data_IF_362772907397
#
_entry.id   IF_362772907397
#
_cell.length_a   1.000
_cell.length_b   1.000
_cell.length_c   1.000
_cell.angle_alpha   90.00
_cell.angle_beta   90.00
_cell.angle_gamma   90.00
#
_symmetry.space_group_name_H-M   'P 1'
#
loop_
_entity.id
_entity.type
_entity.pdbx_description
1 polymer ?
#
# COMPACT_ATOMS: atom_id res chain seq x y z
N UNK A 1 -6.71 -13.82 24.99
CA UNK A 1 -7.11 -14.94 23.79
C UNK A 1 -7.85 -13.98 22.39
N UNK A 2 -7.64 -13.74 21.57
CA UNK A 2 -7.86 -13.14 20.48
C UNK A 2 -9.19 -14.68 19.80
N UNK A 3 -10.67 -13.90 19.41
CA UNK A 3 -11.35 -14.93 18.97
C UNK A 3 -11.67 -14.74 17.55
N UNK A 4 -11.53 -15.62 16.59
CA UNK A 4 -12.36 -15.28 15.44
C UNK A 4 -13.92 -15.78 16.11
N UNK A 5 -14.71 -14.48 15.31
CA UNK A 5 -16.23 -14.43 16.18
C UNK A 5 -16.79 -14.48 14.41
N UNK A 6 -18.34 -14.47 14.70
CA UNK A 6 -19.21 -13.90 13.58
C UNK A 6 -19.02 -13.48 12.55
N UNK A 7 -18.69 -12.18 12.99
CA UNK A 7 -18.80 -10.78 12.95
C UNK A 7 -17.37 -10.62 11.91
N UNK A 8 -16.18 -11.23 12.27
CA UNK A 8 -14.59 -11.84 11.39
C UNK A 8 -15.66 -12.53 9.69
N UNK A 9 -16.55 -12.85 9.44
CA UNK A 9 -17.22 -13.88 8.45
C UNK A 9 -17.03 -13.04 6.96
N UNK A 10 -16.37 -12.86 6.42
CA UNK A 10 -16.40 -12.31 5.02
C UNK A 10 -17.40 -12.73 4.30
N UNK A 11 -17.84 -13.81 4.65
CA UNK A 11 -18.92 -15.30 3.40
C UNK A 11 -17.99 -15.71 2.21
N UNK A 12 -16.20 -16.32 2.51
CA UNK A 12 -15.84 -16.47 1.41
C UNK A 12 -14.93 -17.52 2.41
N UNK A 13 -15.34 -19.14 1.99
CA UNK A 13 -15.14 -20.14 3.47
C UNK A 13 -13.89 -20.24 3.37
N UNK A 14 -13.10 -20.53 2.46
CA UNK A 14 -11.01 -20.72 1.79
C UNK A 14 -10.88 -19.70 2.62
N UNK A 15 -10.70 -18.05 2.82
CA UNK A 15 -10.44 -16.92 3.46
C UNK A 15 -10.77 -16.92 5.40
N UNK A 16 -12.08 -17.21 5.20
CA UNK A 16 -12.71 -17.48 6.82
C UNK A 16 -11.86 -18.52 7.32
N UNK A 17 -11.61 -19.53 7.16
CA UNK A 17 -10.69 -20.96 7.14
C UNK A 17 -8.84 -20.02 7.85
N UNK A 18 -8.77 -19.41 6.77
CA UNK A 18 -7.50 -19.14 6.76
C UNK A 18 -7.53 -18.22 8.19
N UNK A 19 -8.21 -17.26 8.58
CA UNK A 19 -8.50 -16.48 9.00
C UNK A 19 -8.55 -16.49 10.54
N UNK A 20 -8.78 -17.89 10.69
CA UNK A 20 -9.24 -18.91 11.91
C UNK A 20 -8.21 -19.32 12.13
N UNK A 21 -7.43 -19.94 10.99
CA UNK A 21 -5.75 -20.65 11.84
C UNK A 21 -4.92 -19.66 11.72
N UNK A 22 -4.82 -18.92 11.48
CA UNK A 22 -3.77 -17.13 11.76
C UNK A 22 -4.00 -16.67 13.15
N UNK A 23 -5.42 -16.57 13.80
CA UNK A 23 -5.90 -16.67 14.86
C UNK A 23 -5.20 -17.69 15.92
N UNK A 24 -5.54 -18.81 15.47
CA UNK A 24 -5.02 -19.99 16.30
C UNK A 24 -3.49 -19.98 16.18
N UNK A 25 -2.88 -19.95 15.44
CA UNK A 25 -1.06 -19.89 15.23
C UNK A 25 -0.97 -18.50 16.20
N UNK A 26 -1.78 -17.48 16.43
CA UNK A 26 -1.23 -16.16 17.32
C UNK A 26 -1.10 -16.45 18.33
N UNK A 27 -2.80 -17.16 19.15
CA UNK A 27 -2.86 -17.64 20.54
C UNK A 27 -1.84 -18.69 20.84
N UNK A 28 -1.21 -19.40 20.00
CA UNK A 28 -0.63 -20.70 20.21
C UNK A 28 0.60 -19.83 21.13
N UNK A 29 1.20 -18.92 20.12
CA UNK A 29 2.61 -18.02 20.70
C UNK A 29 2.28 -17.35 21.55
N UNK A 30 1.05 -16.90 22.15
CA UNK A 30 0.84 -15.74 23.17
C UNK A 30 0.43 -17.10 24.29
N UNK A 31 -0.09 -18.32 24.32
CA UNK A 31 -0.18 -19.16 25.17
C UNK A 31 1.49 -19.77 25.52
N UNK A 32 1.99 -20.07 24.95
CA UNK A 32 3.64 -20.22 25.63
C UNK A 32 4.50 -18.85 25.72
N UNK A 33 4.30 -17.17 25.26
CA UNK A 33 4.81 -16.55 26.30
C UNK A 33 4.17 -16.52 27.69
N UNK A 34 3.15 -16.82 28.45
CA UNK A 34 3.17 -17.12 29.68
C UNK A 34 3.96 -17.69 30.27
N UNK A 35 3.99 -18.71 29.68
CA UNK A 35 5.00 -19.86 30.70
C UNK A 35 6.52 -19.53 30.43
N UNK A 36 7.08 -19.89 31.64
CA UNK A 36 8.50 -19.69 32.11
C UNK A 36 9.72 -19.60 31.09
N UNK A 37 10.53 -18.64 30.58
CA UNK A 37 11.65 -18.78 29.58
C UNK A 37 12.55 -19.95 29.99
N UNK A 38 12.62 -21.07 28.96
CA UNK A 38 13.11 -22.00 28.70
C UNK A 38 13.26 -22.35 27.51
N UNK A 39 15.01 -22.94 26.91
CA UNK A 39 15.01 -23.21 25.85
C UNK A 39 14.14 -23.95 24.49
N UNK A 40 13.59 -24.96 25.62
CA UNK A 40 12.77 -25.77 24.64
C UNK A 40 11.09 -24.44 24.25
N UNK A 41 10.81 -23.87 25.27
CA UNK A 41 9.55 -22.75 25.31
C UNK A 41 10.17 -21.91 23.78
N UNK A 42 11.35 -21.51 23.83
CA UNK A 42 11.82 -20.52 22.95
C UNK A 42 11.96 -21.66 21.23
N UNK A 43 12.75 -22.69 21.42
CA UNK A 43 12.32 -23.53 20.45
C UNK A 43 10.89 -23.49 19.50
N UNK A 44 9.97 -23.60 20.15
CA UNK A 44 8.62 -24.37 20.11
C UNK A 44 8.35 -22.75 19.26
N UNK A 45 8.31 -21.58 20.23
CA UNK A 45 8.19 -20.19 19.51
C UNK A 45 8.35 -19.67 18.40
N UNK A 46 9.45 -20.14 17.92
CA UNK A 46 10.48 -19.67 16.76
C UNK A 46 9.71 -20.69 16.05
N UNK A 47 9.45 -22.47 15.87
CA UNK A 47 8.62 -23.08 15.36
C UNK A 47 7.35 -22.66 14.51
N UNK A 48 6.32 -21.88 16.19
CA UNK A 48 5.15 -21.13 15.47
C UNK A 48 5.23 -19.96 14.61
N UNK A 49 5.97 -19.11 15.10
CA UNK A 49 6.41 -17.85 13.89
C UNK A 49 6.85 -17.97 13.05
N UNK A 50 7.68 -19.20 12.23
CA UNK A 50 8.21 -19.52 11.12
C UNK A 50 6.95 -20.28 10.51
N UNK A 51 5.88 -21.04 10.88
CA UNK A 51 4.67 -21.30 10.64
C UNK A 51 3.41 -20.04 10.23
N UNK A 52 3.70 -19.30 11.03
CA UNK A 52 2.59 -17.93 11.04
C UNK A 52 3.03 -17.67 10.28
N UNK A 53 4.64 -17.31 9.77
CA UNK A 53 4.85 -16.26 8.56
C UNK A 53 4.63 -16.88 6.95
N UNK A 54 4.87 -18.57 7.07
CA UNK A 54 4.69 -19.12 6.06
C UNK A 54 2.94 -19.19 5.48
N UNK A 55 2.48 -18.98 6.57
CA UNK A 55 0.76 -19.25 6.37
C UNK A 55 0.10 -17.95 5.84
N UNK A 56 0.60 -16.79 6.94
CA UNK A 56 0.28 -15.52 5.97
C UNK A 56 0.80 -15.19 4.78
N UNK A 57 1.76 -15.28 4.43
CA UNK A 57 1.94 -15.23 3.21
C UNK A 57 1.12 -15.87 2.21
N UNK A 58 1.31 -17.55 2.55
CA UNK A 58 0.08 -18.00 2.03
C UNK A 58 -1.15 -17.27 1.38
N UNK A 59 -2.03 -17.17 2.84
CA UNK A 59 -3.01 -16.57 2.68
C UNK A 59 -3.51 -15.00 2.06
N UNK A 60 -2.75 -14.24 2.14
CA UNK A 60 -2.47 -12.52 1.48
C UNK A 60 -2.38 -13.18 -0.24
N UNK A 61 -1.39 -14.11 -0.67
CA UNK A 61 -1.44 -14.34 -2.19
C UNK A 61 -2.48 -14.73 -2.90
N UNK A 62 -3.30 -15.53 -1.60
CA UNK A 62 -4.86 -16.48 -2.16
C UNK A 62 -5.74 -15.16 -1.92
N UNK A 63 -5.61 -14.75 -1.08
CA UNK A 63 -6.76 -13.23 -1.35
C UNK A 63 -6.43 -12.37 -2.03
N UNK A 64 -5.36 -11.77 -2.53
CA UNK A 64 -4.55 -11.17 -3.70
C UNK A 64 -4.98 -11.42 -5.23
N UNK A 65 -4.89 -12.65 -5.09
CA UNK A 65 -5.35 -13.65 -6.82
C UNK A 65 -6.61 -13.33 -6.33
N UNK A 66 -7.53 -13.45 -5.52
CA UNK A 66 -9.04 -13.79 -5.48
C UNK A 66 -9.25 -12.38 -5.71
N UNK A 67 -8.73 -11.05 -5.12
CA UNK A 67 -9.59 -9.83 -5.25
C UNK A 67 -9.09 -9.40 -7.02
N UNK A 68 -8.32 -9.86 -7.32
CA UNK A 68 -7.52 -9.63 -8.73
C UNK A 68 -8.62 -10.35 -10.19
N UNK A 69 -9.01 -11.34 -9.90
CA UNK A 69 -9.93 -12.12 -10.29
C UNK A 69 -11.28 -11.13 -10.76
N UNK A 70 -11.77 -10.89 -9.29
CA UNK A 70 -13.24 -10.33 -9.24
C UNK A 70 -12.68 -8.46 -9.54
N UNK A 71 -11.30 -7.97 -9.72
CA UNK A 71 -11.41 -7.02 -9.86
C UNK A 71 -12.19 -5.77 -8.95
N UNK A 72 -10.97 -6.44 -7.61
CA UNK A 72 -11.76 -5.55 -6.52
C UNK A 72 -10.78 -4.29 -6.28
N UNK A 73 -11.42 -3.02 -6.34
CA UNK A 73 -10.82 -1.67 -6.10
C UNK A 73 -10.36 -1.47 -5.16
N UNK A 74 -10.45 -2.55 -3.76
CA UNK A 74 -9.50 -2.21 -2.90
C UNK A 74 -8.10 -3.05 -2.89
N UNK A 75 -7.79 -3.71 -3.84
CA UNK A 75 -6.88 -4.59 -3.89
C UNK A 75 -5.16 -3.85 -3.85
N UNK A 76 -5.09 -2.75 -4.30
CA UNK A 76 -3.37 -1.66 -3.81
C UNK A 76 -3.60 -1.89 -2.48
N UNK A 77 -5.09 -1.12 -1.74
CA UNK A 77 -4.54 -0.47 -0.38
C UNK A 77 -4.52 -2.10 0.39
N UNK A 78 -5.40 -2.99 0.20
CA UNK A 78 -5.07 -4.56 0.77
C UNK A 78 -3.83 -5.05 0.92
N UNK A 79 -3.11 -4.90 -0.65
CA UNK A 79 -1.33 -5.28 -0.43
C UNK A 79 -0.76 -4.64 -0.17
N UNK A 80 -0.94 -2.85 0.17
CA UNK A 80 0.01 -2.61 0.96
C UNK A 80 0.20 -2.53 2.51
N UNK A 81 -1.32 -3.11 3.10
CA UNK A 81 -1.70 -3.24 4.85
C UNK A 81 -0.85 -4.81 4.85
N UNK A 82 -1.12 -6.00 3.76
CA UNK A 82 -0.56 -7.16 3.63
C UNK A 82 1.17 -7.03 4.09
N UNK A 83 1.57 -6.46 3.26
CA UNK A 83 3.16 -5.96 3.11
C UNK A 83 3.26 -5.28 4.41
N UNK A 84 2.19 -4.22 5.48
CA UNK A 84 2.82 -4.18 6.31
C UNK A 84 2.65 -5.00 7.63
N UNK A 85 2.11 -5.88 6.97
CA UNK A 85 2.11 -7.54 7.83
C UNK A 85 3.29 -8.28 7.81
N UNK A 86 3.51 -8.23 6.73
CA UNK A 86 4.96 -9.04 6.59
C UNK A 86 6.01 -8.89 7.10
N UNK A 87 5.82 -6.98 6.92
CA UNK A 87 7.23 -6.39 7.70
C UNK A 87 7.18 -6.38 9.15
N UNK A 88 6.02 -6.54 9.90
CA UNK A 88 5.78 -6.80 11.34
C UNK A 88 5.95 -8.04 11.49
N UNK A 89 5.84 -8.94 11.17
CA UNK A 89 5.86 -10.14 11.39
C UNK A 89 7.82 -10.93 11.11
N UNK A 90 8.55 -9.96 10.22
CA UNK A 90 9.76 -9.82 10.17
C UNK A 90 10.72 -9.16 11.55
N UNK A 91 10.27 -8.47 11.81
CA UNK A 91 10.17 -7.39 13.18
C UNK A 91 9.79 -8.41 14.34
N UNK A 92 9.18 -9.44 14.42
CA UNK A 92 8.73 -10.22 15.45
C UNK A 92 9.87 -11.28 15.45
N UNK A 93 10.01 -11.90 14.13
CA UNK A 93 11.17 -13.37 14.45
C UNK A 93 12.64 -12.51 14.75
N UNK A 94 12.82 -11.42 14.22
CA UNK A 94 14.35 -10.68 14.55
C UNK A 94 14.19 -10.33 16.31
N UNK A 95 13.09 -9.93 16.72
CA UNK A 95 13.03 -9.82 18.22
C UNK A 95 13.22 -11.60 18.76
N UNK A 96 12.40 -12.21 18.29
CA UNK A 96 12.87 -13.85 18.67
C UNK A 96 14.03 -14.37 19.39
N UNK A 97 15.07 -13.39 18.21
CA UNK A 97 16.09 -14.13 18.15
C UNK A 97 17.29 -13.27 18.74
N UNK A 98 16.86 -12.22 19.80
CA UNK A 98 17.44 -11.47 20.64
C UNK A 98 17.02 -11.73 21.91
N UNK A 99 18.29 -12.54 22.90
CA UNK A 99 18.08 -13.11 24.47
C UNK A 99 17.93 -11.40 25.25
N UNK A 100 17.30 -11.33 25.90
CA UNK A 100 16.91 -10.18 26.95
C UNK A 100 16.24 -10.02 27.90
N UNK A 101 15.97 -9.44 29.46
CA UNK A 101 15.54 -9.46 29.83
C UNK A 101 14.14 -9.37 29.90
N UNK A 102 13.60 -8.61 29.10
CA UNK A 102 12.88 -8.09 28.18
C UNK A 102 11.83 -8.86 27.12
N UNK A 103 12.54 -10.18 26.45
CA UNK A 103 12.06 -10.43 25.34
C UNK A 103 10.75 -11.01 25.09
N UNK A 104 10.36 -11.52 26.29
CA UNK A 104 9.14 -12.13 26.53
C UNK A 104 8.23 -11.28 26.48
N UNK A 105 8.12 -9.58 27.36
CA UNK A 105 7.24 -8.80 27.37
C UNK A 105 7.50 -7.98 25.58
N UNK A 106 8.01 -7.73 25.16
CA UNK A 106 8.16 -7.13 23.87
C UNK A 106 7.52 -8.17 22.84
N UNK A 107 7.75 -9.31 22.86
CA UNK A 107 7.02 -9.84 21.99
C UNK A 107 5.48 -10.17 22.23
N UNK A 108 5.26 -10.06 23.43
CA UNK A 108 3.89 -10.22 24.24
C UNK A 108 2.87 -8.95 23.38
N UNK A 109 3.67 -7.94 23.33
CA UNK A 109 3.36 -6.65 23.05
C UNK A 109 3.19 -6.63 21.54
N UNK A 110 4.30 -6.77 20.84
CA UNK A 110 4.41 -7.11 19.48
C UNK A 110 3.33 -8.01 18.61
N UNK A 111 2.84 -9.48 19.45
CA UNK A 111 2.08 -10.16 19.08
C UNK A 111 0.53 -9.71 19.23
N UNK A 112 0.71 -8.76 20.65
CA UNK A 112 -1.07 -8.33 20.55
C UNK A 112 -1.21 -7.32 19.76
N UNK A 113 -0.41 -6.41 19.40
CA UNK A 113 -0.23 -5.70 17.94
C UNK A 113 -1.15 -6.55 16.60
N UNK A 114 -0.19 -7.49 16.46
CA UNK A 114 -0.25 -8.21 15.04
C UNK A 114 -1.67 -8.99 14.95
N UNK A 115 -2.05 -9.50 16.33
CA UNK A 115 -3.42 -9.91 16.30
C UNK A 115 -4.86 -8.86 16.76
N UNK A 116 -4.63 -7.52 17.03
CA UNK A 116 -5.20 -6.77 16.63
C UNK A 116 -5.51 -6.29 15.36
N UNK A 117 -4.62 -5.72 14.78
CA UNK A 117 -4.37 -5.41 12.77
C UNK A 117 -5.11 -6.21 12.38
N UNK A 118 -4.30 -7.76 12.47
CA UNK A 118 -5.55 -8.79 11.62
C UNK A 118 -7.07 -8.48 12.07
N UNK A 119 -7.80 -8.78 13.13
CA UNK A 119 -9.24 -8.14 13.54
C UNK A 119 -9.31 -7.07 12.95
N UNK A 120 -8.60 -6.15 12.98
CA UNK A 120 -8.90 -4.27 12.27
C UNK A 120 -8.86 -4.71 10.92
N UNK A 121 -8.01 -5.37 10.10
CA UNK A 121 -7.93 -5.27 9.13
C UNK A 121 -9.02 -6.42 8.51
N UNK A 122 -9.53 -7.80 9.05
CA UNK A 122 -10.71 -8.49 8.53
C UNK A 122 -11.75 -7.64 8.23
N UNK A 123 -12.52 -6.32 9.89
CA UNK A 123 -13.40 -5.76 9.97
C UNK A 123 -13.57 -4.68 8.84
N UNK A 124 -12.67 -4.05 8.60
CA UNK A 124 -12.29 -2.99 7.84
C UNK A 124 -12.34 -3.11 6.10
N UNK A 125 -11.55 -4.07 5.56
CA UNK A 125 -10.87 -4.30 4.66
C UNK A 125 -11.17 -5.75 3.85
N UNK A 126 -10.98 -6.43 4.59
CA UNK A 126 -11.58 -7.63 4.25
C UNK A 126 -12.84 -8.14 3.87
N UNK A 127 -13.97 -7.97 4.57
CA UNK A 127 -15.30 -7.44 4.93
C UNK A 127 -15.84 -7.30 3.45
N UNK A 128 -15.03 -6.31 2.85
CA UNK A 128 -15.19 -5.20 1.46
C UNK A 128 -15.06 -6.08 0.72
N UNK A 129 -14.28 -6.87 0.61
CA UNK A 129 -13.74 -8.07 -0.67
C UNK A 129 -15.05 -8.52 -1.88
N UNK A 130 -15.22 -7.93 -2.87
CA UNK A 130 -16.46 -7.92 -3.82
C UNK A 130 -17.84 -7.46 -3.22
N UNK A 131 -17.65 -6.12 -2.20
CA UNK A 131 -18.71 -5.44 -2.21
C UNK A 131 -18.80 -4.09 -2.91
N UNK A 132 -17.92 -3.63 -3.22
CA UNK A 132 -17.73 -2.87 -4.40
C UNK A 132 -17.82 -3.08 -5.98
N UNK A 133 -17.95 -2.02 -6.81
CA UNK A 133 -17.96 -2.57 -8.04
C UNK A 133 -16.73 -2.63 -8.78
N UNK A 134 -16.24 -3.50 -9.74
CA UNK A 134 -14.63 -3.70 -10.30
C UNK A 134 -14.11 -2.49 -10.44
N UNK A 135 -12.62 -2.23 -9.91
CA UNK A 135 -11.87 -1.56 -10.45
C UNK A 135 -11.82 -1.61 -11.62
N UNK A 136 -10.97 -0.07 -12.49
CA UNK A 136 -10.28 -0.56 -13.89
C UNK A 136 -9.41 -1.56 -13.71
N UNK A 137 -8.89 -1.57 -14.92
CA UNK A 137 -7.91 -3.21 -14.45
C UNK A 137 -6.38 -2.80 -14.29
N UNK A 138 -6.47 -1.53 -14.59
CA UNK A 138 -4.82 -0.51 -14.10
C UNK A 138 -4.89 -1.16 -12.40
N UNK A 139 -5.76 -0.59 -11.66
CA UNK A 139 -5.51 -0.67 -10.11
C UNK A 139 -5.91 -1.94 -9.70
N UNK A 140 -4.99 -2.80 -10.41
CA UNK A 140 -5.41 -4.52 -9.83
C UNK A 140 -4.01 -5.02 -10.13
N UNK A 141 -2.86 -4.24 -10.38
CA UNK A 141 -1.39 -4.62 -11.01
C UNK A 141 -0.86 -4.90 -9.76
N UNK A 142 0.34 -6.15 -9.48
CA UNK A 142 1.23 -6.18 -8.44
C UNK A 142 1.59 -5.33 -7.92
N UNK A 143 1.66 -4.23 -8.84
CA UNK A 143 2.86 -2.57 -8.72
C UNK A 143 1.93 -1.84 -9.53
N UNK A 144 0.81 -1.01 -9.03
CA UNK A 144 -0.08 -0.13 -9.25
C UNK A 144 1.10 0.84 -9.63
N UNK A 145 2.34 1.11 -8.99
CA UNK A 145 3.19 2.28 -9.50
C UNK A 145 4.19 1.99 -11.04
N UNK A 146 3.61 0.50 -11.66
CA UNK A 146 4.36 0.53 -12.57
C UNK A 146 4.10 1.29 -14.12
N UNK A 147 4.75 1.58 -14.48
CA UNK A 147 4.75 2.39 -16.39
C UNK A 147 3.98 1.12 -17.36
N UNK A 148 3.24 0.88 -17.69
CA UNK A 148 2.87 -0.29 -18.64
C UNK A 148 2.92 0.51 -20.34
N UNK A 149 2.77 0.03 -21.16
CA UNK A 149 2.75 0.63 -22.23
C UNK A 149 0.88 1.08 -22.51
N UNK A 150 0.20 0.34 -21.85
CA UNK A 150 -1.60 1.62 -21.91
C UNK A 150 -0.91 2.84 -21.31
N UNK A 151 -0.28 3.32 -20.83
CA UNK A 151 0.02 4.61 -20.31
C UNK A 151 0.52 5.51 -21.14
N UNK A 152 0.69 4.74 -22.43
CA UNK A 152 1.86 5.25 -23.57
C UNK A 152 1.31 6.28 -24.21
N UNK A 153 0.73 7.58 -24.61
CA UNK A 153 0.33 8.49 -25.22
C UNK A 153 0.81 8.65 -26.60
N UNK A 154 1.91 8.61 -26.87
CA UNK A 154 2.52 7.89 -28.02
C UNK A 154 3.54 8.92 -28.70
N UNK A 155 3.42 10.31 -27.37
CA UNK A 155 4.49 11.50 -27.75
C UNK A 155 5.89 10.98 -26.80
N UNK A 156 7.06 11.04 -27.20
CA UNK A 156 8.00 10.22 -26.27
C UNK A 156 8.76 11.06 -25.45
N UNK A 157 8.72 12.35 -25.19
CA UNK A 157 8.76 13.62 -24.40
C UNK A 157 8.26 13.15 -22.96
N UNK A 158 6.35 13.01 -23.09
CA UNK A 158 5.44 13.14 -22.46
C UNK A 158 5.53 11.27 -21.92
N UNK A 159 5.42 10.43 -22.67
CA UNK A 159 6.15 9.16 -21.73
C UNK A 159 7.15 8.85 -21.15
N UNK A 160 8.36 9.74 -21.16
CA UNK A 160 9.60 9.34 -20.59
C UNK A 160 8.69 10.06 -19.10
N UNK A 161 8.61 11.17 -19.38
CA UNK A 161 8.28 11.91 -18.01
C UNK A 161 7.06 11.18 -16.88
N UNK A 162 5.93 10.73 -17.48
CA UNK A 162 5.17 9.65 -16.93
C UNK A 162 5.91 8.83 -16.67
N UNK A 163 6.54 7.95 -16.80
CA UNK A 163 7.92 7.45 -16.30
C UNK A 163 8.59 7.08 -15.15
N UNK A 164 9.07 8.67 -14.90
CA UNK A 164 9.61 9.54 -13.95
C UNK A 164 8.70 9.28 -13.35
N UNK A 165 7.51 10.03 -12.88
CA UNK A 165 6.43 10.04 -12.35
C UNK A 165 5.80 8.87 -11.63
N UNK A 166 6.03 8.04 -12.30
CA UNK A 166 5.75 6.49 -11.84
C UNK A 166 6.54 6.62 -10.81
N UNK A 167 7.73 6.17 -11.06
CA UNK A 167 9.02 5.84 -10.14
C UNK A 167 9.57 6.70 -8.89
N UNK A 168 8.69 8.15 -9.19
CA UNK A 168 8.77 8.79 -7.85
C UNK A 168 8.09 8.17 -7.13
N UNK A 169 6.68 8.18 -7.20
CA UNK A 169 5.74 7.89 -6.54
C UNK A 169 5.62 6.29 -5.97
N UNK A 170 6.37 5.58 -6.70
CA UNK A 170 6.61 4.31 -6.37
C UNK A 170 8.01 4.24 -5.29
N UNK A 171 8.88 5.08 -5.72
CA UNK A 171 9.72 5.44 -4.40
C UNK A 171 8.82 5.77 -2.77
N UNK A 172 8.48 6.61 -3.10
CA UNK A 172 7.52 7.54 -1.79
C UNK A 172 6.74 5.74 -1.49
N UNK A 173 5.78 5.00 -2.32
CA UNK A 173 4.99 3.49 -1.70
C UNK A 173 5.90 3.47 -0.87
N UNK A 174 7.15 2.68 -1.91
CA UNK A 174 8.33 2.01 -0.74
C UNK A 174 8.53 2.70 0.33
N UNK A 175 8.81 3.80 0.70
CA UNK A 175 9.39 4.49 1.78
C UNK A 175 7.87 4.22 2.86
N UNK A 176 6.66 4.91 2.58
CA UNK A 176 5.34 5.13 2.93
C UNK A 176 5.09 3.21 3.74
N UNK A 177 5.44 2.27 3.00
CA UNK A 177 5.29 0.78 3.37
C UNK A 177 6.44 0.25 4.44
N UNK A 178 7.74 0.98 4.18
CA UNK A 178 8.76 0.53 5.32
C UNK A 178 8.95 1.54 6.74
N UNK A 179 7.69 2.52 6.88
CA UNK A 179 8.17 3.72 7.44
C UNK A 179 8.55 3.40 8.93
N UNK A 180 10.36 3.98 8.98
CA UNK A 180 10.93 3.45 10.39
C UNK A 180 10.80 5.00 10.94
N UNK A 181 10.62 5.01 12.03
CA UNK A 181 10.47 6.52 12.90
C UNK A 181 11.72 7.39 12.47
N UNK A 182 12.22 6.86 11.53
CA UNK A 182 13.28 8.36 10.89
C UNK A 182 12.96 8.54 9.50
N UNK A 183 12.20 8.12 8.79
CA UNK A 183 11.97 8.13 7.91
C UNK A 183 10.79 9.54 7.11
N UNK A 184 10.72 10.34 7.93
CA UNK A 184 9.91 11.40 7.67
C UNK A 184 10.52 12.56 6.70
N UNK A 185 11.51 12.96 7.12
CA UNK A 185 12.75 13.95 6.04
C UNK A 185 13.04 13.24 4.71
N UNK A 186 12.94 11.78 4.04
CA UNK A 186 12.88 11.28 2.82
C UNK A 186 11.74 10.89 2.52
N UNK A 187 10.74 10.93 3.04
CA UNK A 187 9.65 11.38 2.65
C UNK A 187 9.09 12.42 2.31
N UNK A 188 9.09 13.76 3.30
CA UNK A 188 9.41 14.75 3.06
C UNK A 188 9.85 15.19 1.49
N UNK A 189 11.01 14.80 1.35
CA UNK A 189 12.21 15.07 0.13
C UNK A 189 11.42 14.53 -0.86
N UNK A 190 10.84 13.19 -1.12
CA UNK A 190 10.63 12.32 -2.26
C UNK A 190 9.01 13.50 -2.37
N UNK A 191 8.34 13.96 -1.77
CA UNK A 191 6.72 14.46 -1.86
C UNK A 191 7.27 16.17 -2.56
N UNK A 192 8.37 16.38 -2.15
CA UNK A 192 8.75 17.73 -3.01
C UNK A 192 9.42 17.58 -4.26
N UNK A 193 10.23 16.12 -4.12
CA UNK A 193 10.54 16.05 -5.73
C UNK A 193 9.53 15.45 -6.37
N UNK A 194 8.57 14.49 -6.04
CA UNK A 194 6.90 14.66 -6.87
C UNK A 194 6.58 16.04 -7.04
N UNK A 195 6.43 16.80 -6.58
CA UNK A 195 5.97 18.47 -6.37
C UNK A 195 6.57 19.10 -7.78
N UNK A 196 8.06 18.93 -7.56
CA UNK A 196 8.73 19.96 -8.48
C UNK A 196 8.70 18.99 -9.93
N UNK A 197 9.08 17.66 -9.98
CA UNK A 197 8.95 16.92 -11.09
C UNK A 197 6.83 17.42 -11.58
N UNK A 198 6.03 16.97 -11.20
CA UNK A 198 4.64 17.14 -12.03
C UNK A 198 4.44 18.71 -12.33
N UNK A 199 5.28 19.67 -11.81
CA UNK A 199 5.14 21.25 -12.34
C UNK A 199 5.73 21.20 -13.22
N UNK A 200 7.19 20.46 -13.48
CA UNK A 200 7.56 20.52 -14.24
C UNK A 200 7.38 19.68 -15.76
N UNK A 201 6.22 18.64 -15.70
CA UNK A 201 5.88 17.74 -16.67
C UNK A 201 4.42 18.67 -17.33
N UNK A 202 3.85 19.28 -15.73
CA UNK A 202 2.80 19.97 -16.58
C UNK A 202 3.15 21.42 -17.28
N UNK A 203 4.29 21.68 -17.39
CA UNK A 203 4.61 23.05 -18.25
C UNK A 203 5.06 22.47 -19.60
N UNK A 204 5.80 21.71 -19.40
CA UNK A 204 6.20 21.10 -20.99
C UNK A 204 4.58 20.41 -21.53
N UNK A 205 4.39 19.73 -21.01
CA UNK A 205 3.09 18.98 -21.87
C UNK A 205 1.84 20.42 -22.21
N UNK A 206 1.98 21.80 -21.41
CA UNK A 206 1.37 22.74 -21.46
C UNK A 206 1.61 22.94 -22.73
N UNK A 207 2.70 23.91 -22.83
CA UNK A 207 3.85 24.43 -23.90
C UNK A 207 3.64 23.73 -25.07
N UNK A 208 3.38 22.10 -24.77
CA UNK A 208 3.40 21.37 -26.41
C UNK A 208 1.76 21.69 -27.14
N UNK A 209 0.74 21.55 -25.61
CA UNK A 209 -0.69 21.17 -26.26
C UNK A 209 -0.88 22.93 -26.93
N UNK A 210 -0.23 23.87 -26.28
CA UNK A 210 -0.38 25.93 -26.91
C UNK A 210 0.27 25.16 -28.56
N UNK A 211 1.14 25.17 -28.87
CA UNK A 211 2.12 24.83 -29.90
C UNK A 211 1.13 24.31 -30.99
N UNK A 212 0.45 23.11 -30.74
CA UNK A 212 0.07 22.49 -31.98
C UNK A 212 -1.57 23.45 -31.26
N UNK A 213 -2.24 24.10 -30.81
CA UNK A 213 -3.29 24.61 -30.47
C UNK A 213 -4.60 23.74 -30.29
N UNK A 214 -4.19 22.97 -29.26
CA UNK A 214 -4.94 21.75 -28.45
C UNK A 214 -6.15 22.69 -27.65
N UNK A 215 -7.36 22.29 -28.58
CA UNK A 215 -9.14 22.35 -27.96
C UNK A 215 -9.38 22.23 -26.20
N UNK A 216 -8.37 21.59 -26.43
CA UNK A 216 -8.75 20.66 -24.30
C UNK A 216 -7.86 21.20 -23.34
N UNK A 217 -6.81 22.26 -23.95
CA UNK A 217 -6.03 22.88 -22.80
C UNK A 217 -6.72 23.56 -21.74
N UNK A 218 -7.11 24.49 -22.16
CA UNK A 218 -8.04 25.42 -21.07
C UNK A 218 -8.65 24.45 -19.73
N UNK A 219 -8.98 23.22 -20.06
CA UNK A 219 -9.86 21.79 -19.45
C UNK A 219 -8.51 21.70 -18.51
N UNK A 220 -7.84 21.01 -18.91
CA UNK A 220 -6.40 20.53 -18.99
C UNK A 220 -5.36 21.36 -18.02
N UNK A 221 -5.27 22.33 -18.18
CA UNK A 221 -4.54 23.23 -17.28
C UNK A 221 -5.36 23.60 -16.12
N UNK A 222 -6.64 23.88 -16.04
CA UNK A 222 -7.29 23.86 -14.75
C UNK A 222 -6.91 21.91 -13.75
N UNK A 223 -6.99 21.46 -14.60
CA UNK A 223 -7.26 20.24 -13.67
C UNK A 223 -5.90 19.79 -12.94
N UNK A 224 -4.27 20.40 -13.94
CA UNK A 224 -3.22 20.47 -13.66
C UNK A 224 -3.05 21.53 -12.57
N UNK A 225 -3.66 22.84 -12.52
CA UNK A 225 -3.59 23.17 -11.24
C UNK A 225 -4.28 22.71 -9.79
N UNK A 226 -5.79 21.95 -9.86
CA UNK A 226 -6.51 21.62 -9.01
C UNK A 226 -5.11 20.35 -8.28
N UNK A 227 -4.67 19.94 -9.08
CA UNK A 227 -3.73 18.74 -8.50
C UNK A 227 -2.49 19.58 -8.25
N UNK A 228 -1.74 20.47 -8.19
CA UNK A 228 -1.08 20.88 -7.81
C UNK A 228 -1.30 21.71 -6.54
N UNK A 229 -2.35 22.31 -6.39
CA UNK A 229 -3.14 22.75 -5.10
C UNK A 229 -3.29 21.66 -4.27
N UNK A 230 -3.45 20.72 -4.40
CA UNK A 230 -3.85 18.93 -3.30
C UNK A 230 -2.44 19.29 -3.11
N UNK A 231 -1.23 18.94 -4.03
CA UNK A 231 0.26 18.66 -3.47
C UNK A 231 0.54 19.59 -2.37
N UNK A 232 0.41 20.93 -2.55
CA UNK A 232 0.75 21.77 -1.92
C UNK A 232 0.07 21.98 -0.51
N UNK A 233 -1.54 21.26 -0.47
CA UNK A 233 -1.97 21.67 0.67
C UNK A 233 -1.77 19.89 1.41
N UNK A 234 -0.21 20.30 1.67
CA UNK A 234 0.26 18.67 2.05
C UNK A 234 0.89 19.40 3.71
N UNK A 235 -0.53 18.83 4.69
CA UNK A 235 -0.42 19.08 6.07
C UNK A 235 0.67 18.24 6.88
N UNK A 236 1.92 19.05 6.66
CA UNK A 236 3.39 18.54 8.13
C UNK A 236 2.35 18.27 9.49
N UNK A 237 1.23 19.25 10.26
CA UNK A 237 1.07 18.39 11.97
C UNK A 237 0.06 17.53 11.12
N UNK A 238 -0.63 17.24 10.49
CA UNK A 238 -1.53 15.77 10.14
C UNK A 238 -0.52 14.42 10.11
N UNK A 239 0.94 14.83 8.96
CA UNK A 239 1.58 13.45 8.97
C UNK A 239 2.05 13.52 10.36
N UNK A 240 2.48 14.03 10.94
CA UNK A 240 3.03 14.33 12.76
C UNK A 240 1.81 13.76 13.60
N UNK A 241 0.53 13.44 13.03
CA UNK A 241 -0.35 13.31 14.33
C UNK A 241 -0.33 11.64 13.57
N UNK A 242 -0.56 11.23 12.85
CA UNK A 242 -0.77 10.23 11.94
C UNK A 242 0.01 9.40 10.93
N UNK A 243 1.40 9.56 10.35
CA UNK A 243 2.13 9.60 9.24
C UNK A 243 2.06 8.55 8.62
N UNK A 244 1.37 7.47 8.97
CA UNK A 244 1.32 6.07 7.85
C UNK A 244 -0.22 6.19 7.49
N UNK A 245 -1.20 6.51 8.26
CA UNK A 245 -2.42 6.45 7.30
C UNK A 245 -2.76 7.67 6.25
N UNK A 246 -1.98 8.91 6.77
CA UNK A 246 -2.41 9.91 6.21
C UNK A 246 -1.50 9.94 4.76
N UNK A 247 -0.08 9.40 4.96
CA UNK A 247 0.67 9.00 3.44
C UNK A 247 0.35 8.43 2.80
N UNK A 248 -0.57 6.85 3.26
CA UNK A 248 -1.17 5.98 1.98
C UNK A 248 -2.27 6.58 1.38
N UNK A 249 -3.05 7.82 2.01
CA UNK A 249 -4.15 8.26 1.34
C UNK A 249 -3.87 8.98 0.24
N UNK A 250 -2.61 9.99 0.74
CA UNK A 250 -2.15 10.98 -0.05
C UNK A 250 -1.49 10.18 -1.25
N UNK A 251 -0.64 9.06 -1.16
CA UNK A 251 -0.42 8.25 -2.27
C UNK A 251 -1.60 7.59 -2.86
N UNK A 252 -2.20 7.05 -2.82
CA UNK A 252 -3.72 6.67 -3.10
C UNK A 252 -4.71 7.54 -3.92
N UNK A 253 -4.68 8.84 -3.72
CA UNK A 253 -4.80 9.47 -4.14
C UNK A 253 -4.47 10.12 -5.69
N UNK A 254 -2.99 10.43 -5.23
CA UNK A 254 -2.19 10.65 -6.10
C UNK A 254 -1.66 9.71 -7.38
N UNK A 255 -1.56 8.65 -6.88
CA UNK A 255 -1.62 7.48 -8.10
C UNK A 255 -2.50 7.66 -9.17
N UNK A 256 -4.00 7.68 -8.36
CA UNK A 256 -5.41 7.39 -8.79
C UNK A 256 -5.58 8.63 -10.07
N UNK A 257 -4.91 9.94 -9.21
CA UNK A 257 -5.48 11.17 -10.21
C UNK A 257 -4.40 10.68 -11.74
N UNK A 258 -3.03 10.42 -10.71
CA UNK A 258 -2.13 10.20 -11.91
C UNK A 258 -2.54 9.61 -13.51
N UNK A 259 -3.09 8.25 -12.88
CA UNK A 259 -3.77 7.33 -14.13
C UNK A 259 -5.14 7.62 -14.91
N UNK A 260 -5.66 8.27 -14.00
CA UNK A 260 -6.81 8.56 -14.60
C UNK A 260 -6.96 9.74 -15.60
N UNK A 261 -5.44 10.33 -15.36
CA UNK A 261 -5.47 11.74 -16.12
C UNK A 261 -4.64 11.37 -17.19
N UNK A 262 -4.36 10.23 -17.37
CA UNK A 262 -3.39 10.05 -18.38
C UNK A 262 -4.26 9.17 -19.16
N UNK A 263 -5.38 7.99 -18.68
CA UNK A 263 -5.82 7.44 -19.78
C UNK A 263 -6.99 7.85 -20.06
N UNK A 264 -7.71 9.10 -19.96
CA UNK A 264 -9.03 10.04 -19.76
C UNK A 264 -8.45 10.65 -20.76
N UNK A 265 -7.58 11.60 -20.41
CA UNK A 265 -7.18 13.15 -20.79
C UNK A 265 -5.98 13.23 -21.54
N UNK A 266 -4.57 12.75 -21.04
CA UNK A 266 -3.39 12.68 -22.15
C UNK A 266 -3.46 12.57 -23.22
N UNK A 267 -3.91 10.91 -23.06
CA UNK A 267 -3.85 10.06 -24.55
C UNK A 267 -4.39 10.84 -25.16
N UNK A 268 -5.76 11.84 -24.95
CA UNK A 268 -6.79 12.46 -26.11
C UNK A 268 -5.41 13.57 -26.94
N UNK A 269 -4.24 13.84 -26.51
CA UNK A 269 -3.60 15.11 -27.01
C UNK A 269 -2.73 14.10 -28.33
N UNK A 270 -3.02 14.74 -29.61
CA UNK A 270 -2.38 14.74 -30.90
C UNK A 270 -0.71 14.63 -30.81
N UNK A 271 -0.51 13.51 -31.33
CA UNK A 271 0.90 13.56 -31.54
C UNK A 271 0.80 14.03 -33.11
N UNK A 272 1.55 15.42 -33.38
CA UNK A 272 1.79 16.17 -34.78
C UNK A 272 3.37 15.90 -34.70
N UNK A 273 4.24 15.02 -34.26
CA UNK A 273 5.61 15.10 -34.48
C UNK A 273 5.59 13.92 -35.99
N UNK A 274 5.07 13.15 -36.23
CA UNK A 274 5.37 11.98 -36.96
C UNK A 274 4.63 12.36 -38.12
#
# INVERSE_FOLDING_TARGET
MFQFTDDCLIGIDSLDDDHRYLFELINRVLELLKEEPTAERQTQVNAILDKLTAYADHHFIKEEEYMEQIRDPELLKQRAQHEFFRQKLAEIQRSSQIAGPDQTQTLTELMNFLAKWLYGHILSSDIMIGKLPAADDWMLRDNPCEFTDEFRTGIDFIDNEHQELFRIIERANNLVKALVSDSYDDIMSILGELEDYTKFHFSEEEEYMESIHYEGLEAQKRAHAAFIDRLEQVDPDEIDANPQEYLNELLEFLLNWLINHILYTDKKIPDVTK
#
